data_IF_271255694938
#
_entry.id   IF_271255694938
#
_cell.length_a   1.000
_cell.length_b   1.000
_cell.length_c   1.000
_cell.angle_alpha   90.00
_cell.angle_beta   90.00
_cell.angle_gamma   90.00
#
_symmetry.space_group_name_H-M   'P 1'
#
loop_
_entity.id
_entity.type
_entity.pdbx_description
1 polymer ?
#
# COMPACT_ATOMS: atom_id res chain seq x y z
N UNK A 1 23.87 14.77 15.10
CA UNK A 1 22.71 14.86 13.74
C UNK A 1 23.25 15.83 12.82
N UNK A 2 24.08 14.96 12.62
CA UNK A 2 25.06 15.55 10.37
C UNK A 2 24.00 15.43 9.50
N UNK A 3 23.15 14.33 9.27
CA UNK A 3 22.65 13.72 8.26
C UNK A 3 21.54 14.54 7.43
N UNK A 4 20.87 15.85 8.49
CA UNK A 4 19.76 16.49 7.91
C UNK A 4 20.41 18.22 7.40
N UNK A 5 21.29 18.13 6.85
CA UNK A 5 22.22 19.32 5.97
C UNK A 5 21.49 18.57 4.76
N UNK A 6 20.75 19.91 4.05
CA UNK A 6 20.36 19.87 2.55
C UNK A 6 21.07 19.40 1.79
N UNK A 7 22.27 19.34 1.65
CA UNK A 7 23.26 18.62 0.11
C UNK A 7 23.74 17.34 0.98
N UNK A 8 23.07 16.44 1.89
CA UNK A 8 23.13 14.97 1.87
C UNK A 8 21.44 14.49 1.91
N UNK A 9 20.98 14.99 1.57
CA UNK A 9 19.29 15.03 1.84
C UNK A 9 18.91 14.05 0.74
N UNK A 10 19.26 14.52 -0.38
CA UNK A 10 19.16 14.17 -1.61
C UNK A 10 19.89 13.07 -1.90
N UNK A 11 21.18 12.78 -1.77
CA UNK A 11 21.51 11.56 -1.88
C UNK A 11 21.21 10.44 -1.01
N UNK A 12 21.00 10.71 0.13
CA UNK A 12 20.40 9.79 1.15
C UNK A 12 19.13 9.26 0.46
N UNK A 13 17.63 10.18 0.01
CA UNK A 13 16.81 9.34 -0.51
C UNK A 13 16.68 8.97 -1.82
N UNK A 14 17.78 9.68 -2.99
CA UNK A 14 18.13 8.50 -3.75
C UNK A 14 18.64 7.24 -3.40
N UNK A 15 19.55 6.79 -2.48
CA UNK A 15 20.20 5.55 -1.87
C UNK A 15 19.45 4.53 -1.27
N UNK A 16 18.26 5.74 -0.67
CA UNK A 16 17.25 4.99 0.11
C UNK A 16 15.89 3.87 -0.78
N UNK A 17 15.81 5.16 -1.54
CA UNK A 17 14.49 4.54 -3.17
C UNK A 17 15.49 3.70 -3.39
N UNK A 18 16.62 3.60 -3.98
CA UNK A 18 17.44 2.75 -4.80
C UNK A 18 17.31 1.21 -4.01
N UNK A 19 17.58 1.93 -2.63
CA UNK A 19 18.02 0.29 -2.01
C UNK A 19 16.52 -0.44 -1.66
N UNK A 20 15.19 0.46 -1.30
CA UNK A 20 13.93 -0.29 -1.44
C UNK A 20 13.70 -1.16 -3.06
N UNK A 21 13.82 -0.21 -3.75
CA UNK A 21 13.59 -0.82 -5.24
C UNK A 21 14.27 -2.15 -5.12
N UNK A 22 15.97 -2.26 -5.02
CA UNK A 22 16.73 -3.57 -4.90
C UNK A 22 15.95 -4.33 -3.29
N UNK A 23 15.29 -4.17 -2.42
CA UNK A 23 14.60 -4.84 -1.70
C UNK A 23 13.42 -5.93 -2.29
N UNK A 24 13.11 -5.40 -3.40
CA UNK A 24 11.49 -5.68 -3.92
C UNK A 24 12.00 -6.83 -4.90
N UNK A 25 13.25 -6.86 -5.72
CA UNK A 25 13.26 -7.72 -6.58
C UNK A 25 13.10 -9.46 -6.23
N UNK A 26 13.71 -9.98 -5.13
CA UNK A 26 13.14 -11.00 -4.75
C UNK A 26 12.31 -11.25 -3.78
N UNK A 27 11.67 -10.47 -3.57
CA UNK A 27 10.58 -10.38 -2.75
C UNK A 27 9.30 -11.33 -2.91
N UNK A 28 9.37 -12.34 -2.09
CA UNK A 28 7.68 -13.28 -2.28
C UNK A 28 6.51 -12.09 -0.77
N UNK A 29 5.57 -12.46 -2.06
CA UNK A 29 4.39 -12.00 -1.57
C UNK A 29 4.13 -13.06 -0.42
N UNK A 30 3.43 -11.92 1.18
CA UNK A 30 3.20 -13.01 2.21
C UNK A 30 1.54 -12.74 2.25
N UNK A 31 1.18 -13.85 3.21
CA UNK A 31 -0.37 -12.88 2.90
C UNK A 31 -0.80 -11.92 3.37
N UNK A 32 -0.31 -11.59 4.05
CA UNK A 32 -0.78 -9.60 4.27
C UNK A 32 -0.59 -8.80 3.17
N UNK A 33 0.22 -9.36 2.05
CA UNK A 33 0.25 -8.39 1.01
C UNK A 33 -1.33 -8.61 0.35
N UNK A 34 -1.38 -10.00 0.07
CA UNK A 34 -3.24 -9.92 -0.68
C UNK A 34 -3.96 -9.08 0.35
N UNK A 35 -4.33 -9.15 1.66
CA UNK A 35 -4.87 -8.34 2.30
C UNK A 35 -4.73 -7.22 2.23
N UNK A 36 -3.71 -6.58 2.31
CA UNK A 36 -3.36 -5.09 2.24
C UNK A 36 -4.27 -5.12 0.43
N UNK A 37 -3.80 -5.61 -0.57
CA UNK A 37 -4.43 -4.96 -1.68
C UNK A 37 -5.52 -5.09 -1.70
N UNK A 38 -6.27 -6.12 -1.18
CA UNK A 38 -7.46 -6.39 -1.46
C UNK A 38 -8.41 -5.09 -0.70
N UNK A 39 -7.79 -4.96 0.03
CA UNK A 39 -8.41 -3.86 1.18
C UNK A 39 -8.12 -2.35 0.38
N UNK A 40 -7.27 -2.12 0.28
CA UNK A 40 -7.14 -0.88 -0.66
C UNK A 40 -7.72 -0.77 -2.00
N UNK A 41 -7.90 -1.94 -2.52
CA UNK A 41 -9.15 -2.09 -3.72
C UNK A 41 -10.56 -1.79 -3.46
N UNK A 42 -10.92 -2.39 -2.35
CA UNK A 42 -12.22 -2.23 -1.98
C UNK A 42 -12.37 -1.00 -1.24
N UNK A 43 -11.56 -0.42 -0.70
CA UNK A 43 -11.27 1.27 -0.57
C UNK A 43 -11.43 2.15 -1.12
N UNK A 44 -11.11 2.19 -2.82
CA UNK A 44 -10.68 2.42 -4.06
C UNK A 44 -12.11 2.31 -4.15
N UNK A 45 -12.81 1.75 -4.56
CA UNK A 45 -13.82 1.20 -5.19
C UNK A 45 -15.05 1.87 -4.36
N UNK A 46 -15.41 1.43 -3.41
CA UNK A 46 -16.50 1.33 -2.56
C UNK A 46 -16.64 2.68 -1.68
N UNK A 47 -15.47 2.88 -0.98
CA UNK A 47 -15.43 3.74 0.03
C UNK A 47 -15.04 3.40 1.14
N UNK A 48 -15.41 2.18 1.27
CA UNK A 48 -15.09 1.24 3.05
C UNK A 48 -14.59 -0.01 2.59
N UNK A 49 -14.03 -0.32 3.58
CA UNK A 49 -13.05 -2.01 3.06
C UNK A 49 -14.08 -3.30 4.03
N UNK A 50 -13.89 -3.91 3.02
CA UNK A 50 -14.69 -5.08 3.41
C UNK A 50 -13.30 -6.75 2.46
N UNK A 51 -13.34 -7.40 3.05
CA UNK A 51 -12.91 -8.51 2.87
C UNK A 51 -13.25 -9.70 2.17
N UNK A 52 -13.48 -10.68 0.90
CA UNK A 52 -13.87 -11.56 0.34
C UNK A 52 -12.94 -12.80 0.74
N UNK A 53 -11.70 -12.42 0.96
CA UNK A 53 -10.49 -13.66 1.91
C UNK A 53 -11.17 -13.94 3.22
N UNK A 54 -11.92 -12.96 4.16
CA UNK A 54 -12.44 -13.19 5.55
C UNK A 54 -14.16 -13.49 5.20
N UNK A 55 -14.55 -14.13 3.95
CA UNK A 55 -15.87 -14.15 3.59
C UNK A 55 -16.29 -15.39 4.90
N UNK A 56 -17.69 -15.07 5.59
CA UNK A 56 -18.14 -15.98 6.64
C UNK A 56 -17.61 -15.82 7.76
N UNK A 57 -16.52 -15.08 8.11
CA UNK A 57 -15.91 -14.97 9.02
C UNK A 57 -16.22 -13.27 9.84
N UNK A 58 -17.71 -13.39 10.56
CA UNK A 58 -18.01 -12.25 11.50
C UNK A 58 -18.21 -11.18 10.31
N UNK A 59 -18.88 -11.14 9.26
CA UNK A 59 -19.56 -10.70 8.45
C UNK A 59 -18.59 -9.51 7.72
N UNK A 60 -17.43 -9.96 7.88
CA UNK A 60 -16.25 -9.02 7.21
C UNK A 60 -16.14 -8.75 5.78
N UNK A 61 -17.48 -9.43 5.13
CA UNK A 61 -16.92 -9.84 3.46
C UNK A 61 -18.05 -8.26 3.47
N UNK A 62 -19.34 -7.63 4.42
CA UNK A 62 -20.02 -6.89 4.35
C UNK A 62 -19.19 -5.49 4.58
N UNK A 63 -18.06 -5.35 6.17
CA UNK A 63 -17.68 -4.34 6.44
C UNK A 63 -16.18 -4.71 7.46
N UNK A 64 -14.79 -4.75 6.91
CA UNK A 64 -13.80 -4.73 7.92
C UNK A 64 -13.46 -3.52 8.73
N UNK A 65 -13.84 -3.69 10.25
CA UNK A 65 -13.67 -2.09 10.90
C UNK A 65 -12.02 -2.22 11.27
N UNK A 66 -11.17 -3.30 11.31
CA UNK A 66 -9.71 -3.44 11.81
C UNK A 66 -9.19 -3.69 10.42
N UNK A 67 -8.48 -3.04 10.15
CA UNK A 67 -7.30 -3.25 8.81
C UNK A 67 -6.35 -2.11 9.28
N UNK A 68 -4.95 -2.02 8.60
CA UNK A 68 -4.18 -1.55 8.20
C UNK A 68 -4.22 0.03 7.38
N UNK A 69 -5.45 0.44 7.95
CA UNK A 69 -6.42 2.00 7.14
C UNK A 69 -5.41 2.41 6.79
N UNK A 70 -4.13 3.30 7.42
CA UNK A 70 -2.94 4.45 6.96
C UNK A 70 -1.94 3.10 5.92
N UNK A 71 -1.95 2.19 6.24
CA UNK A 71 -1.43 1.46 5.06
C UNK A 71 -2.32 1.31 3.65
N UNK A 72 -3.55 0.92 3.91
CA UNK A 72 -4.51 1.11 3.00
C UNK A 72 -4.76 2.14 2.10
N UNK A 73 -4.66 3.11 2.56
CA UNK A 73 -4.46 4.44 2.08
C UNK A 73 -3.76 5.32 1.15
N UNK A 74 -2.33 4.84 1.55
CA UNK A 74 -0.91 4.60 0.63
C UNK A 74 -1.36 3.59 -0.60
N UNK A 75 -1.85 2.41 -0.64
CA UNK A 75 -2.62 1.79 -1.63
C UNK A 75 -3.42 2.36 -2.70
N UNK A 76 -4.74 3.12 -1.71
CA UNK A 76 -5.42 3.82 -2.74
C UNK A 76 -5.05 5.18 -3.57
N UNK A 77 -4.09 5.69 -2.69
CA UNK A 77 -3.72 6.85 -3.62
C UNK A 77 -2.65 6.04 -4.66
N UNK A 78 -1.89 5.09 -4.60
CA UNK A 78 -1.17 4.56 -5.78
C UNK A 78 -1.93 4.06 -6.51
N UNK A 79 -3.32 3.28 -6.54
CA UNK A 79 -4.18 2.95 -7.18
C UNK A 79 -4.82 3.64 -8.33
N UNK A 80 -5.10 5.01 -7.25
CA UNK A 80 -5.96 6.13 -8.17
C UNK A 80 -4.82 6.90 -9.07
N UNK A 81 -3.56 6.96 -8.90
CA UNK A 81 -2.47 7.16 -9.46
C UNK A 81 -2.67 6.38 -10.76
N UNK A 82 -2.31 5.02 -10.63
CA UNK A 82 -1.90 4.03 -11.76
C UNK A 82 -3.35 4.12 -12.75
N UNK A 83 -4.72 4.00 -12.30
CA UNK A 83 -5.61 4.47 -12.90
C UNK A 83 -5.70 5.43 -13.64
N UNK A 84 -5.07 6.77 -13.24
CA UNK A 84 -5.18 7.83 -13.78
C UNK A 84 -4.08 7.51 -15.09
N UNK A 85 -2.72 7.21 -14.81
CA UNK A 85 -2.10 6.89 -15.67
C UNK A 85 -2.13 5.95 -16.97
N UNK A 86 -3.52 5.25 -16.84
CA UNK A 86 -3.90 4.22 -17.71
C UNK A 86 -4.91 4.75 -18.67
N UNK A 87 -5.51 5.62 -18.26
CA UNK A 87 -6.66 6.33 -19.08
C UNK A 87 -6.43 7.17 -19.68
N UNK A 88 -5.24 7.80 -19.63
CA UNK A 88 -4.55 8.76 -20.40
C UNK A 88 -3.13 8.13 -21.03
#
# INVERSE_FOLDING_TARGET
>A
MIIFKNKFLIPVLVFLVLFFVYSLWRRVPDIDDAWIGEHAYWFTKDGYVHSELMRGINHKEEHLVVHHKLFNQNGVHLLKLLVFLCIH
#
